data_IF_892647613888
#
_entry.id   IF_892647613888
#
_cell.length_a   1.000
_cell.length_b   1.000
_cell.length_c   1.000
_cell.angle_alpha   90.00
_cell.angle_beta   90.00
_cell.angle_gamma   90.00
#
_symmetry.space_group_name_H-M   'P 1'
#
loop_
_entity.id
_entity.type
_entity.pdbx_description
1 polymer ?
#
# COMPACT_ATOMS: atom_id res chain seq x y z
N UNK A 1 -8.25 21.22 3.59
CA UNK A 1 -8.09 20.85 4.69
C UNK A 1 -8.49 21.28 6.16
N UNK A 2 -9.29 22.59 6.12
CA UNK A 2 -10.01 22.77 7.51
C UNK A 2 -11.01 21.81 7.06
N UNK A 3 -12.29 21.40 6.26
CA UNK A 3 -13.02 20.66 6.92
C UNK A 3 -12.77 19.46 7.18
N UNK A 4 -11.35 18.85 6.91
CA UNK A 4 -11.19 17.68 7.42
C UNK A 4 -10.60 17.73 8.80
N UNK A 5 -9.83 18.67 9.11
CA UNK A 5 -9.35 18.80 10.56
C UNK A 5 -10.66 19.18 11.83
N UNK A 6 -11.64 19.73 11.38
CA UNK A 6 -12.44 20.03 12.10
C UNK A 6 -13.62 18.40 12.29
N UNK A 7 -13.92 17.68 11.26
CA UNK A 7 -14.45 16.61 11.10
C UNK A 7 -13.30 15.65 11.90
N UNK A 8 -12.44 15.52 11.96
CA UNK A 8 -11.43 14.52 12.98
C UNK A 8 -11.39 15.04 14.69
N UNK A 9 -11.42 16.72 14.69
CA UNK A 9 -11.66 17.13 15.96
C UNK A 9 -12.70 16.87 16.48
N UNK A 10 -13.97 17.08 15.68
CA UNK A 10 -15.31 15.93 16.09
C UNK A 10 -15.24 14.70 16.17
N UNK A 11 -14.42 13.61 15.40
CA UNK A 11 -14.67 12.25 15.79
C UNK A 11 -13.41 12.06 16.83
N UNK A 12 -12.00 12.98 17.20
CA UNK A 12 -11.86 12.63 18.74
C UNK A 12 -12.69 12.73 19.58
N UNK A 13 -13.71 13.77 19.73
CA UNK A 13 -14.38 13.82 20.87
C UNK A 13 -15.71 12.51 20.88
N UNK A 14 -16.04 11.61 20.20
CA UNK A 14 -16.34 10.34 20.66
C UNK A 14 -15.20 9.53 20.68
N UNK A 15 -14.46 9.25 19.87
CA UNK A 15 -13.82 8.05 20.08
C UNK A 15 -12.31 8.53 19.63
N UNK A 16 -10.86 9.22 20.10
CA UNK A 16 -9.76 9.12 19.66
C UNK A 16 -8.96 8.38 18.39
N UNK A 17 -9.69 6.96 18.55
CA UNK A 17 -8.88 5.78 18.16
C UNK A 17 -9.59 5.27 16.81
N UNK A 18 -10.52 6.22 16.35
CA UNK A 18 -11.57 5.61 14.83
C UNK A 18 -9.91 6.02 13.78
N UNK A 19 -9.55 5.39 13.19
CA UNK A 19 -9.54 5.69 11.62
C UNK A 19 -9.83 6.48 10.80
N UNK A 20 -9.40 7.72 10.50
CA UNK A 20 -9.95 8.20 9.10
C UNK A 20 -8.64 8.40 8.47
N UNK A 21 -9.17 8.10 7.07
CA UNK A 21 -8.30 7.76 5.52
C UNK A 21 -9.02 7.72 4.36
N UNK A 22 -8.42 8.35 3.34
CA UNK A 22 -8.77 9.19 1.95
C UNK A 22 -7.90 8.68 0.69
N UNK A 23 -8.47 8.93 -0.06
CA UNK A 23 -7.38 8.55 -1.32
C UNK A 23 -6.35 9.46 -1.43
N UNK A 24 -6.24 10.99 -1.27
CA UNK A 24 -5.54 11.74 -1.14
C UNK A 24 -4.85 12.38 -2.65
N UNK A 25 -6.02 12.53 -3.50
CA UNK A 25 -6.19 12.87 -4.44
C UNK A 25 -7.24 13.87 -5.27
N UNK A 26 -7.04 14.35 -6.33
CA UNK A 26 -8.08 14.63 -6.59
C UNK A 26 -8.80 14.23 -7.69
N UNK A 27 -10.26 13.75 -7.94
CA UNK A 27 -11.10 13.23 -9.11
C UNK A 27 -10.91 14.13 -10.37
N UNK A 28 -11.41 15.69 -10.05
CA UNK A 28 -11.60 16.04 -11.60
C UNK A 28 -10.44 17.66 -11.08
N UNK A 29 -10.57 18.83 -11.80
CA UNK A 29 -9.76 19.95 -11.33
C UNK A 29 -10.22 20.85 -10.28
N UNK A 30 -9.60 20.58 -9.31
CA UNK A 30 -10.02 21.05 -7.90
C UNK A 30 -10.13 22.76 -8.51
N UNK A 31 -11.26 22.99 -7.46
CA UNK A 31 -11.81 24.97 -7.83
C UNK A 31 -11.30 25.60 -6.42
N UNK A 32 -10.45 25.25 -5.71
CA UNK A 32 -10.07 25.50 -4.48
C UNK A 32 -8.14 25.68 -4.87
N UNK A 33 -7.83 26.55 -4.04
CA UNK A 33 -6.42 26.95 -4.19
C UNK A 33 -5.46 25.50 -3.56
N UNK A 34 -4.52 24.79 -4.51
CA UNK A 34 -3.62 23.82 -4.34
C UNK A 34 -3.22 23.13 -2.80
N UNK A 35 -2.76 24.16 -1.79
CA UNK A 35 -2.51 24.29 -0.25
C UNK A 35 -3.94 24.10 0.98
N UNK A 36 -4.80 24.37 0.08
CA UNK A 36 -6.25 24.50 1.01
C UNK A 36 -6.77 22.27 0.80
N UNK A 37 -6.24 21.79 -0.61
CA UNK A 37 -7.19 20.61 -0.43
C UNK A 37 -6.81 19.50 0.12
N UNK A 38 -7.63 18.71 0.35
CA UNK A 38 -6.98 17.82 1.31
C UNK A 38 -6.26 16.31 0.28
N UNK A 39 -5.16 16.53 0.23
CA UNK A 39 -4.73 15.59 -1.18
C UNK A 39 -3.58 15.61 -0.47
N UNK A 40 -2.52 14.47 -0.84
CA UNK A 40 -1.56 13.51 -0.39
C UNK A 40 -0.20 14.56 -0.25
N UNK A 41 0.34 15.51 -0.67
CA UNK A 41 0.87 16.67 -0.30
C UNK A 41 0.67 17.62 0.18
N UNK A 42 -0.57 17.51 0.96
CA UNK A 42 -0.90 18.71 2.41
C UNK A 42 -0.93 17.93 3.06
N UNK A 43 -0.59 16.63 3.61
CA UNK A 43 -1.32 15.30 4.57
C UNK A 43 -0.76 16.02 6.07
N UNK A 44 0.51 16.30 5.94
CA UNK A 44 1.27 16.87 7.34
C UNK A 44 0.14 18.34 7.76
N UNK A 45 -0.20 18.50 7.15
CA UNK A 45 -1.29 19.78 7.58
C UNK A 45 -2.85 18.98 8.31
N UNK A 46 -2.86 17.62 8.20
CA UNK A 46 -4.25 17.00 8.77
C UNK A 46 -3.34 15.79 9.85
N UNK A 47 -3.35 16.09 10.74
CA UNK A 47 -2.95 14.98 11.71
C UNK A 47 -3.69 14.26 11.87
N UNK A 48 -3.61 12.76 11.92
CA UNK A 48 -4.62 11.70 12.06
C UNK A 48 -5.43 11.98 11.19
N UNK A 49 -5.19 11.89 10.15
CA UNK A 49 -5.56 11.62 8.71
C UNK A 49 -4.85 10.77 8.07
N UNK A 50 -5.02 9.46 7.16
CA UNK A 50 -3.82 8.72 6.73
C UNK A 50 -4.62 8.84 4.94
N UNK A 51 -3.17 8.84 3.86
CA UNK A 51 -4.09 8.56 2.55
C UNK A 51 -3.24 7.39 1.56
N UNK A 52 -3.93 7.01 0.82
CA UNK A 52 -3.30 6.02 -0.01
C UNK A 52 -1.84 6.71 -0.28
N UNK A 53 -0.73 5.57 -0.52
CA UNK A 53 0.41 5.64 -0.72
C UNK A 53 0.51 4.96 -1.86
N UNK A 54 0.53 4.99 -3.39
CA UNK A 54 0.75 5.17 -4.85
C UNK A 54 2.15 4.43 -5.28
N UNK A 55 3.15 5.32 -4.32
CA UNK A 55 4.72 4.88 -4.48
C UNK A 55 4.81 3.44 -4.33
N UNK A 56 3.91 3.01 -3.12
CA UNK A 56 4.13 1.34 -2.60
C UNK A 56 3.06 0.77 -3.16
N UNK A 57 2.31 0.82 -3.74
CA UNK A 57 1.76 0.36 -4.98
C UNK A 57 2.22 0.15 -5.87
N UNK A 58 2.61 0.98 -6.49
CA UNK A 58 3.17 0.92 -8.16
C UNK A 58 4.66 0.91 -8.10
N UNK A 59 5.53 1.42 -6.89
CA UNK A 59 6.99 0.05 -6.20
C UNK A 59 6.67 -1.00 -6.40
N UNK A 60 5.78 -1.65 -5.73
CA UNK A 60 5.73 -2.68 -5.60
C UNK A 60 5.20 -3.81 -7.46
N UNK A 61 3.78 -2.92 -8.13
CA UNK A 61 3.56 -3.61 -9.28
C UNK A 61 3.43 -3.33 -10.60
N UNK A 62 4.19 -2.17 -10.37
CA UNK A 62 4.19 -1.26 -11.62
C UNK A 62 3.37 0.13 -11.57
N UNK A 63 3.22 0.68 -13.11
CA UNK A 63 2.15 2.29 -12.71
C UNK A 63 0.48 1.71 -13.44
N UNK A 64 -0.19 2.13 -12.51
CA UNK A 64 -1.48 1.39 -12.70
C UNK A 64 -2.06 1.55 -13.84
N UNK A 65 -1.69 2.67 -14.57
CA UNK A 65 -2.17 3.17 -16.06
C UNK A 65 -1.51 2.21 -17.28
N UNK A 66 -0.48 1.42 -16.77
CA UNK A 66 0.69 0.61 -18.11
C UNK A 66 0.03 -1.13 -17.23
N UNK A 67 -0.78 -1.57 -17.11
CA UNK A 67 -1.48 -3.11 -17.14
C UNK A 67 0.38 -3.82 -17.05
N UNK A 68 0.72 -3.96 -18.40
CA UNK A 68 1.38 -4.99 -18.50
C UNK A 68 2.92 -4.84 -18.56
N UNK A 69 3.13 -3.17 -17.32
CA UNK A 69 4.70 -3.26 -16.80
C UNK A 69 4.97 -3.53 -15.41
N UNK A 70 5.83 -4.31 -15.19
CA UNK A 70 5.62 -4.86 -13.72
C UNK A 70 6.86 -4.33 -13.09
N UNK A 71 6.92 -4.39 -11.87
CA UNK A 71 8.39 -3.21 -10.95
C UNK A 71 8.70 -4.40 -10.16
N UNK A 72 9.03 -4.02 -9.16
CA UNK A 72 9.51 -4.91 -7.88
C UNK A 72 9.01 -6.36 -7.55
N UNK A 73 7.98 -6.70 -8.13
CA UNK A 73 7.18 -8.26 -7.81
C UNK A 73 7.59 -8.86 -8.89
N UNK A 74 7.83 -8.29 -10.40
CA UNK A 74 8.02 -8.61 -11.71
C UNK A 74 9.42 -8.71 -11.95
N UNK A 75 10.65 -8.31 -10.98
CA UNK A 75 11.95 -8.71 -10.74
C UNK A 75 12.33 -7.38 -11.55
N UNK A 76 11.51 -6.50 -12.04
CA UNK A 76 12.06 -5.12 -12.62
C UNK A 76 13.14 -4.40 -11.38
N UNK A 77 14.27 -3.96 -11.94
CA UNK A 77 14.94 -3.15 -10.97
C UNK A 77 14.66 -1.81 -11.20
N UNK A 78 15.22 -0.99 -10.02
CA UNK A 78 14.78 0.78 -10.31
C UNK A 78 13.17 1.04 -8.86
N UNK A 79 12.61 -0.33 -8.67
CA UNK A 79 11.70 0.34 -7.69
C UNK A 79 12.15 -0.11 -6.42
N UNK A 80 13.08 -0.25 -5.87
CA UNK A 80 13.60 0.06 -4.94
C UNK A 80 13.55 0.81 -3.51
N UNK A 81 13.87 1.82 -4.34
CA UNK A 81 13.46 3.13 -3.20
C UNK A 81 12.15 3.40 -2.75
N UNK A 82 11.34 3.14 -4.25
CA UNK A 82 9.82 3.48 -3.98
C UNK A 82 9.45 2.79 -2.57
N UNK A 83 9.31 1.27 -2.96
CA UNK A 83 9.62 0.01 -1.63
C UNK A 83 9.82 0.66 -0.72
N UNK A 84 10.98 0.65 -0.24
CA UNK A 84 11.99 1.50 1.15
C UNK A 84 10.62 2.68 1.35
N UNK A 85 10.65 4.02 0.63
CA UNK A 85 9.56 4.37 0.90
C UNK A 85 8.33 4.44 1.87
N UNK A 86 7.46 3.25 1.14
CA UNK A 86 6.51 2.53 1.53
C UNK A 86 6.57 1.95 2.87
N UNK A 87 7.62 1.29 3.11
CA UNK A 87 8.13 0.50 4.35
C UNK A 87 8.61 1.52 5.27
N UNK A 88 9.20 2.87 5.27
CA UNK A 88 9.08 3.93 6.48
C UNK A 88 7.87 4.25 6.77
N UNK A 89 7.02 4.81 5.93
CA UNK A 89 5.38 5.03 6.09
C UNK A 89 5.61 6.26 5.19
N UNK A 90 6.17 7.03 4.32
CA UNK A 90 6.21 8.01 3.88
C UNK A 90 6.66 9.23 4.24
N UNK A 91 7.39 8.92 5.90
CA UNK A 91 8.33 9.86 6.56
C UNK A 91 10.08 10.27 5.68
N UNK A 92 10.00 11.16 6.08
CA UNK A 92 11.52 11.28 6.29
C UNK A 92 12.78 10.21 6.77
N UNK A 93 13.39 9.75 6.11
CA UNK A 93 14.14 8.41 6.60
C UNK A 93 15.80 8.78 5.95
N UNK A 94 16.72 8.78 6.82
CA UNK A 94 18.11 8.77 6.32
C UNK A 94 18.62 8.08 4.87
N UNK A 95 17.86 7.03 4.85
CA UNK A 95 18.36 5.76 4.12
C UNK A 95 17.25 6.10 2.78
N UNK A 96 16.70 6.58 2.72
CA UNK A 96 15.36 6.28 1.40
C UNK A 96 15.75 8.34 0.96
N UNK A 97 16.21 7.87 -0.26
CA UNK A 97 16.30 9.51 -1.65
C UNK A 97 15.06 9.64 -2.15
N UNK A 98 14.25 10.49 -1.66
CA UNK A 98 13.23 10.93 -2.51
C UNK A 98 13.41 10.87 -3.83
N UNK A 99 14.28 11.60 -4.38
CA UNK A 99 14.66 11.43 -5.58
C UNK A 99 14.66 10.55 -7.00
N UNK A 100 14.34 9.57 -6.18
CA UNK A 100 14.65 8.15 -6.92
C UNK A 100 13.24 7.36 -6.43
N UNK A 101 12.47 7.80 -5.76
CA UNK A 101 11.19 7.68 -5.66
C UNK A 101 10.12 7.88 -6.23
N UNK A 102 8.87 7.18 -7.24
CA UNK A 102 8.22 7.62 -7.92
C UNK A 102 7.04 8.49 -7.73
N UNK A 103 6.75 9.57 -8.27
CA UNK A 103 5.04 10.22 -7.68
C UNK A 103 6.24 11.34 -7.03
N UNK A 104 6.39 11.03 -5.50
CA UNK A 104 7.23 11.87 -4.49
C UNK A 104 8.76 12.10 -4.50
N UNK A 105 8.91 13.40 -4.68
CA UNK A 105 10.30 13.91 -4.54
C UNK A 105 10.49 14.32 -3.15
N UNK A 106 9.80 14.13 -2.58
CA UNK A 106 9.92 14.72 -0.88
C UNK A 106 8.70 13.57 0.16
N UNK A 107 9.17 13.60 1.51
CA UNK A 107 8.53 13.08 2.26
C UNK A 107 6.99 13.96 2.37
N UNK A 108 6.06 12.86 2.76
CA UNK A 108 4.73 13.92 2.74
C UNK A 108 3.97 13.22 3.69
N UNK A 109 4.63 12.41 4.47
CA UNK A 109 3.62 12.06 5.95
C UNK A 109 5.00 12.42 7.16
N UNK A 110 4.34 13.04 8.09
CA UNK A 110 4.80 13.46 9.43
C UNK A 110 4.89 12.31 10.04
N UNK A 111 3.99 11.29 10.18
CA UNK A 111 3.84 10.27 10.55
C UNK A 111 3.89 8.72 9.85
N UNK A 112 4.16 7.79 10.38
CA UNK A 112 3.82 6.34 9.70
C UNK A 112 2.58 6.52 9.26
N UNK A 113 1.61 6.87 10.44
CA UNK A 113 0.34 6.34 10.66
C UNK A 113 -0.55 7.52 9.89
N UNK A 114 -0.26 8.43 9.16
CA UNK A 114 -0.60 8.94 7.72
C UNK A 114 -0.62 8.43 6.73
N UNK A 115 -0.30 7.16 6.07
CA UNK A 115 0.19 6.29 5.24
C UNK A 115 -0.86 4.91 5.07
N UNK A 116 -1.18 4.92 4.32
CA UNK A 116 -2.12 3.59 3.70
C UNK A 116 -1.14 3.08 3.60
N UNK A 117 -0.92 1.68 3.66
CA UNK A 117 0.27 0.69 2.97
C UNK A 117 -0.29 -0.31 1.99
N UNK A 118 -0.48 -0.73 0.98
CA UNK A 118 -1.40 -1.67 0.05
C UNK A 118 -1.11 -1.33 -1.31
N UNK A 119 -1.54 -2.60 -1.77
CA UNK A 119 -1.04 -3.19 -3.44
C UNK A 119 -2.17 -3.23 -4.52
N UNK A 120 -3.53 -3.54 -3.74
CA UNK A 120 -4.78 -2.81 -5.02
C UNK A 120 -5.84 -2.60 -3.67
N UNK A 121 -6.69 -1.62 -4.14
CA UNK A 121 -7.98 -1.90 -3.88
C UNK A 121 -9.18 -1.67 -4.71
N UNK A 122 -10.74 -0.59 -4.63
CA UNK A 122 -11.71 -1.11 -4.97
C UNK A 122 -11.40 -0.35 -6.97
N UNK A 123 -10.54 0.25 -7.14
CA UNK A 123 -10.09 0.84 -8.32
C UNK A 123 -8.93 -0.12 -8.87
N UNK A 124 -9.03 0.00 -10.24
CA UNK A 124 -7.96 -0.65 -11.20
C UNK A 124 -8.30 -1.76 -11.17
N UNK A 125 -6.90 -2.88 -11.28
CA UNK A 125 -7.03 -4.34 -11.42
C UNK A 125 -6.55 -4.83 -9.94
N UNK A 126 -7.52 -6.30 -9.36
CA UNK A 126 -7.15 -6.63 -7.98
C UNK A 126 -5.22 -7.57 -8.48
N UNK A 127 -4.99 -7.87 -7.20
CA UNK A 127 -3.70 -7.92 -6.92
C UNK A 127 -3.25 -9.53 -8.14
N UNK A 128 -4.47 -10.10 -8.01
CA UNK A 128 -4.18 -11.94 -8.89
C UNK A 128 -4.74 -11.40 -10.30
N UNK A 129 -5.08 -10.15 -10.58
CA UNK A 129 -5.06 -9.46 -12.17
C UNK A 129 -4.40 -8.91 -13.05
N UNK A 130 -3.86 -8.22 -11.55
CA UNK A 130 -2.36 -7.03 -11.77
C UNK A 130 -0.92 -8.24 -12.29
N UNK A 131 -1.15 -9.20 -11.66
CA UNK A 131 0.32 -10.10 -11.64
C UNK A 131 0.06 -10.96 -13.20
N UNK A 132 -0.94 -10.93 -13.22
CA UNK A 132 -1.24 -11.72 -14.83
C UNK A 132 -1.20 -10.97 -16.18
N UNK A 133 -1.24 -9.39 -15.65
CA UNK A 133 -0.91 -8.54 -16.74
C UNK A 133 0.24 -8.52 -17.18
N UNK A 134 1.19 -8.17 -15.28
CA UNK A 134 2.96 -7.84 -15.68
C UNK A 134 3.32 -8.68 -16.16
N UNK A 135 2.90 -10.31 -15.61
CA UNK A 135 3.69 -11.52 -15.88
C UNK A 135 2.99 -12.55 -16.47
N UNK A 136 2.38 -12.52 -18.09
CA UNK A 136 1.72 -13.36 -18.54
C UNK A 136 1.98 -14.40 -18.84
N UNK A 137 3.48 -14.89 -18.78
CA UNK A 137 4.11 -16.23 -17.95
C UNK A 137 4.28 -16.89 -16.96
N UNK A 138 3.86 -16.31 -16.34
CA UNK A 138 3.93 -16.88 -14.53
C UNK A 138 3.19 -18.00 -14.05
N UNK A 139 3.39 -18.88 -13.58
CA UNK A 139 3.01 -19.91 -13.17
C UNK A 139 1.68 -19.53 -12.10
N UNK A 140 0.88 -20.39 -11.55
CA UNK A 140 -0.21 -20.04 -10.86
C UNK A 140 0.82 -19.97 -9.62
N UNK A 141 2.01 -20.89 -9.33
CA UNK A 141 2.60 -20.87 -8.20
C UNK A 141 3.64 -20.10 -7.87
N UNK A 142 4.39 -19.21 -9.02
CA UNK A 142 4.48 -18.10 -9.00
C UNK A 142 3.66 -17.30 -8.57
N UNK A 143 2.51 -16.84 -9.27
CA UNK A 143 1.61 -15.75 -8.65
C UNK A 143 1.01 -16.35 -7.37
N UNK A 144 0.93 -16.81 -6.77
CA UNK A 144 1.04 -17.27 -5.27
C UNK A 144 2.26 -17.06 -4.43
N UNK A 145 3.28 -17.06 -4.62
CA UNK A 145 4.74 -16.20 -4.14
C UNK A 145 4.78 -14.86 -4.37
N UNK A 146 4.43 -14.43 -5.63
CA UNK A 146 4.63 -12.78 -5.78
C UNK A 146 3.07 -11.97 -4.25
N UNK A 147 1.77 -12.85 -4.81
CA UNK A 147 0.98 -12.20 -3.85
C UNK A 147 1.49 -12.31 -2.32
N UNK A 148 2.18 -13.11 -1.43
CA UNK A 148 2.21 -13.54 -0.28
C UNK A 148 3.73 -12.33 -0.34
N UNK A 149 4.78 -12.16 -1.75
CA UNK A 149 5.56 -11.27 -1.31
C UNK A 149 5.26 -10.25 -1.16
N UNK A 150 3.92 -9.48 -2.18
CA UNK A 150 3.38 -8.13 -1.61
C UNK A 150 3.00 -8.10 -0.12
N UNK A 151 1.94 -8.75 -0.47
CA UNK A 151 1.29 -9.05 1.54
C UNK A 151 2.51 -9.03 2.62
N UNK A 152 3.51 -9.83 1.89
CA UNK A 152 4.58 -9.42 3.27
C UNK A 152 4.90 -8.01 3.59
N UNK A 153 5.31 -7.32 2.26
CA UNK A 153 5.76 -6.10 2.29
C UNK A 153 4.95 -4.81 3.08
N UNK A 154 3.54 -5.28 2.85
CA UNK A 154 2.14 -4.68 3.16
C UNK A 154 2.23 -4.49 4.73
N UNK A 155 2.12 -5.49 5.08
CA UNK A 155 1.90 -6.08 6.73
C UNK A 155 3.87 -5.77 7.63
N UNK A 156 4.76 -5.50 6.72
CA UNK A 156 5.90 -5.45 7.19
C UNK A 156 6.27 -3.92 7.44
N UNK A 157 5.62 -2.95 6.57
CA UNK A 157 5.48 -1.24 6.13
C UNK A 157 5.22 -0.74 7.47
N UNK A 158 6.02 0.24 7.95
CA UNK A 158 5.41 1.03 9.30
C UNK A 158 3.77 2.05 8.61
N UNK A 159 3.26 1.89 7.87
CA UNK A 159 2.28 2.62 7.48
C UNK A 159 0.93 1.53 7.55
N UNK A 160 -0.50 2.18 7.89
CA UNK A 160 -1.66 1.58 8.17
C UNK A 160 -1.46 0.29 6.80
N UNK A 161 -1.73 -1.21 7.20
CA UNK A 161 -2.21 -1.84 6.81
C UNK A 161 -3.61 -2.17 5.80
N UNK A 162 -3.80 -2.29 4.35
CA UNK A 162 -4.88 -2.04 3.68
C UNK A 162 -4.95 -3.40 3.07
N UNK A 163 -5.76 -3.90 3.38
CA UNK A 163 -6.13 -5.44 1.96
C UNK A 163 -7.46 -5.16 1.50
N UNK A 164 -7.49 -5.30 0.31
CA UNK A 164 -8.92 -5.20 -0.62
C UNK A 164 -9.63 -6.63 -0.55
N UNK A 165 -10.80 -6.99 -0.13
CA UNK A 165 -11.31 -8.48 0.61
C UNK A 165 -11.68 -8.80 -0.47
N UNK A 166 -11.32 -10.14 -0.68
CA UNK A 166 -10.81 -11.30 -1.17
C UNK A 166 -9.14 -11.77 -1.59
N UNK A 167 -8.22 -10.54 -1.34
CA UNK A 167 -6.92 -10.68 -1.63
C UNK A 167 -6.55 -12.22 -0.98
N UNK A 168 -7.02 -12.56 0.43
CA UNK A 168 -6.34 -13.49 1.25
C UNK A 168 -6.61 -14.84 0.45
N UNK A 169 -7.34 -14.81 -0.44
CA UNK A 169 -7.94 -15.81 -0.90
C UNK A 169 -7.74 -16.22 -3.02
N UNK A 170 -6.94 -15.53 -2.92
CA UNK A 170 -6.27 -14.81 -4.58
C UNK A 170 -7.45 -14.40 -5.24
N UNK A 171 -8.19 -13.49 -4.90
CA UNK A 171 -9.32 -12.96 -5.36
C UNK A 171 -9.04 -12.46 -7.17
N UNK A 172 -10.12 -13.06 -8.36
CA UNK A 172 -9.65 -13.04 -9.45
C UNK A 172 -10.86 -12.44 -10.07
N UNK A 173 -11.17 -10.98 -10.81
CA UNK A 173 -11.49 -10.44 -10.99
C UNK A 173 -11.93 -10.71 -13.20
N UNK A 174 -11.09 -11.69 -13.48
CA UNK A 174 -11.15 -12.18 -14.34
C UNK A 174 -10.51 -10.62 -15.50
N UNK A 175 -9.76 -10.04 -14.94
CA UNK A 175 -8.96 -8.85 -15.86
C UNK A 175 -10.07 -7.81 -16.01
N UNK A 176 -10.93 -7.49 -15.49
CA UNK A 176 -12.19 -6.65 -15.22
C UNK A 176 -11.31 -5.01 -14.57
N UNK A 177 -10.63 -3.78 -15.08
CA UNK A 177 -10.59 -2.76 -13.96
C UNK A 177 -11.70 -2.35 -13.75
N UNK A 178 -11.58 -1.43 -13.05
CA UNK A 178 -12.66 -0.47 -12.46
C UNK A 178 -14.05 -1.40 -12.21
N UNK A 179 -13.86 -2.23 -11.83
CA UNK A 179 -15.16 -3.42 -12.10
C UNK A 179 -16.74 -2.83 -11.04
N UNK A 180 -16.48 -1.40 -10.91
CA UNK A 180 -18.08 -0.85 -9.99
C UNK A 180 -19.12 -0.97 -10.30
N UNK A 181 -19.33 -1.05 -12.36
CA UNK A 181 -20.83 -1.39 -12.79
C UNK A 181 -20.65 -2.61 -13.14
N UNK A 182 -19.27 -3.58 -13.42
CA UNK A 182 -19.17 -5.14 -13.49
C UNK A 182 -20.41 -5.88 -12.35
N UNK A 183 -21.08 -7.00 -13.04
CA UNK A 183 -22.02 -7.77 -12.65
C UNK A 183 -21.33 -8.48 -11.46
N UNK A 184 -21.97 -9.44 -10.44
CA UNK A 184 -21.78 -10.35 -9.53
C UNK A 184 -20.84 -11.48 -9.87
N UNK A 185 -21.21 -11.87 -11.25
CA UNK A 185 -20.25 -12.76 -12.00
C UNK A 185 -18.62 -12.52 -11.85
N UNK A 186 -18.49 -10.95 -11.74
CA UNK A 186 -16.68 -10.08 -11.49
C UNK A 186 -16.65 -10.19 -9.67
N UNK A 187 -17.86 -9.34 -9.54
CA UNK A 187 -17.87 -8.76 -8.44
C UNK A 187 -17.73 -9.31 -7.22
N UNK A 188 -18.40 -10.52 -6.91
CA UNK A 188 -18.81 -11.18 -6.02
C UNK A 188 -17.74 -12.13 -5.58
N UNK A 189 -16.94 -12.23 -4.50
CA UNK A 189 -16.01 -12.84 -3.24
C UNK A 189 -16.79 -14.42 -3.62
N UNK A 190 -15.58 -15.11 -4.46
CA UNK A 190 -15.75 -16.36 -4.33
C UNK A 190 -15.58 -17.36 -3.21
N UNK A 191 -15.89 -17.38 -1.54
CA UNK A 191 -15.31 -17.85 -0.93
C UNK A 191 -14.81 -19.52 -0.82
N UNK A 192 -15.27 -20.52 -1.56
CA UNK A 192 -14.89 -21.66 -1.99
C UNK A 192 -13.18 -21.35 -2.42
N UNK A 193 -12.99 -20.35 -3.05
CA UNK A 193 -11.08 -20.42 -2.96
C UNK A 193 -10.45 -19.84 -1.80
N UNK A 194 -11.38 -19.95 -0.67
CA UNK A 194 -10.52 -20.34 0.90
C UNK A 194 -9.96 -21.78 1.23
N UNK A 195 -10.96 -22.68 0.25
CA UNK A 195 -10.53 -24.19 0.08
C UNK A 195 -9.26 -24.28 -0.44
N UNK A 196 -9.13 -23.61 -1.28
CA UNK A 196 -8.29 -24.34 -2.85
C UNK A 196 -7.05 -23.53 -2.69
N UNK A 197 -7.49 -22.34 -1.82
CA UNK A 197 -6.27 -21.21 -1.47
C UNK A 197 -5.71 -20.90 -0.61
N UNK A 198 -6.34 -21.88 0.78
CA UNK A 198 -5.90 -22.42 1.88
C UNK A 198 -4.42 -21.59 2.54
N UNK A 199 -3.57 -21.83 1.71
CA UNK A 199 -2.38 -21.84 2.26
C UNK A 199 -2.18 -20.72 2.10
N UNK A 200 -2.35 -19.94 1.18
CA UNK A 200 -2.70 -17.96 0.61
C UNK A 200 -3.42 -17.29 2.15
N UNK A 201 -4.65 -17.95 2.56
CA UNK A 201 -5.16 -17.19 3.53
C UNK A 201 -4.48 -17.31 5.13
N UNK A 202 -4.31 -18.73 5.24
CA UNK A 202 -3.10 -18.69 6.53
C UNK A 202 -1.83 -17.97 6.55
N UNK A 203 -0.91 -17.83 5.15
CA UNK A 203 -0.01 -17.05 5.71
C UNK A 203 -0.44 -15.39 5.66
N UNK A 204 -1.96 -15.19 5.13
CA UNK A 204 -2.26 -13.49 5.32
C UNK A 204 -2.38 -13.71 7.19
N UNK A 205 -2.77 -14.67 7.54
CA UNK A 205 -3.44 -14.65 8.86
C UNK A 205 -2.09 -14.63 9.50
N UNK A 206 -1.01 -15.34 9.66
CA UNK A 206 0.08 -15.46 10.23
C UNK A 206 0.59 -14.24 10.03
N UNK A 207 0.58 -13.02 9.27
CA UNK A 207 1.35 -12.18 8.86
C UNK A 207 0.62 -11.10 9.87
N UNK A 208 -0.79 -10.71 9.91
CA UNK A 208 -1.62 -10.42 10.93
C UNK A 208 -1.03 -11.01 12.25
N UNK A 209 -1.14 -11.91 12.71
CA UNK A 209 -0.50 -12.41 13.97
C UNK A 209 1.04 -11.71 14.09
N UNK A 210 1.76 -12.01 13.07
CA UNK A 210 3.30 -11.49 13.64
C UNK A 210 3.15 -9.60 13.82
N UNK A 211 2.45 -9.07 12.94
CA UNK A 211 2.40 -7.45 12.86
C UNK A 211 1.43 -7.15 14.19
N UNK A 212 0.41 -8.04 14.87
CA UNK A 212 0.14 -7.85 16.07
C UNK A 212 1.01 -7.56 17.30
N UNK A 213 1.87 -9.39 17.25
CA UNK A 213 2.63 -9.73 18.23
C UNK A 213 3.92 -8.82 18.72
N UNK A 214 4.31 -8.16 17.28
CA UNK A 214 5.67 -7.36 17.16
C UNK A 214 5.59 -5.96 16.93
N UNK A 215 5.11 -5.09 18.09
CA UNK A 215 4.98 -3.81 18.25
C UNK A 215 6.42 -2.92 16.89
N UNK A 216 7.54 -3.40 16.81
CA UNK A 216 8.24 -2.73 15.75
C UNK A 216 7.87 -2.81 13.84
N UNK A 217 6.63 -3.67 13.91
CA UNK A 217 5.80 -2.95 12.70
C UNK A 217 5.51 -2.19 12.54
N UNK A 218 4.72 -1.46 13.67
CA UNK A 218 4.02 -0.50 13.59
C UNK A 218 4.06 0.48 14.69
N UNK A 219 5.68 1.07 15.01
CA UNK A 219 6.03 1.96 15.71
C UNK A 219 4.42 3.05 15.85
N UNK A 220 4.15 3.85 15.02
CA UNK A 220 3.77 4.77 14.93
C UNK A 220 3.78 6.00 15.23
N UNK A 221 5.22 6.26 15.22
CA UNK A 221 5.89 7.54 15.37
C UNK A 221 7.28 7.47 14.50
N UNK A 222 7.57 8.87 14.09
CA UNK A 222 8.38 8.84 13.34
C UNK A 222 9.77 9.00 13.60
N UNK A 223 9.97 9.15 15.04
CA UNK A 223 11.36 9.04 15.43
C UNK A 223 11.35 8.09 15.89
N UNK A 224 11.30 6.81 16.17
CA UNK A 224 11.36 5.44 16.36
C UNK A 224 11.51 4.66 15.54
N UNK A 225 10.82 4.93 14.38
CA UNK A 225 11.11 4.88 12.48
C UNK A 225 12.64 4.74 12.69
N UNK A 226 12.60 6.07 12.56
CA UNK A 226 13.99 6.68 12.02
C UNK A 226 15.43 5.94 12.78
N UNK A 227 14.96 5.97 14.47
CA UNK A 227 16.43 5.24 15.28
C UNK A 227 16.05 3.84 14.80
N UNK A 228 15.28 3.08 14.57
CA UNK A 228 15.31 1.77 15.03
C UNK A 228 14.92 0.88 13.26
N UNK A 229 14.28 1.82 12.35
CA UNK A 229 14.39 0.91 11.09
C UNK A 229 15.85 1.19 10.57
N UNK A 230 16.33 0.05 10.20
CA UNK A 230 17.62 0.37 9.26
C UNK A 230 17.50 -0.81 8.19
N UNK A 231 17.61 0.04 6.81
CA UNK A 231 18.04 -1.01 5.61
C UNK A 231 19.10 -1.59 5.38
N UNK A 232 19.77 -2.97 5.35
CA UNK A 232 20.86 -3.17 5.00
C UNK A 232 21.33 -3.45 4.08
N UNK A 233 22.78 -3.19 3.99
CA UNK A 233 23.32 -3.57 2.22
C UNK A 233 23.19 -4.59 1.62
N UNK A 234 22.72 -4.95 0.34
CA UNK A 234 22.52 -6.14 -0.19
C UNK A 234 22.84 -6.14 -1.37
N UNK A 235 23.71 -7.34 -1.81
CA UNK A 235 24.67 -7.67 -2.83
C UNK A 235 23.71 -8.10 -4.39
N UNK A 236 23.33 -7.50 -5.32
CA UNK A 236 22.23 -7.46 -6.70
C UNK A 236 21.43 -6.67 -6.87
N UNK A 237 20.52 -6.62 -7.67
CA UNK A 237 19.34 -6.25 -7.80
C UNK A 237 17.76 -6.54 -7.61
N UNK A 238 17.29 -5.71 -6.87
CA UNK A 238 15.43 -6.00 -6.84
C UNK A 238 15.47 -6.81 -5.39
N UNK A 239 16.05 -6.24 -4.37
CA UNK A 239 16.21 -7.03 -3.36
C UNK A 239 16.29 -5.93 -2.20
N UNK A 240 15.69 -5.83 -1.13
CA UNK A 240 15.72 -5.00 0.17
C UNK A 240 15.60 -5.93 1.44
N UNK A 241 16.90 -5.58 2.23
CA UNK A 241 16.72 -6.48 3.73
C UNK A 241 16.99 -5.35 4.73
N UNK A 242 16.23 -4.93 5.90
CA UNK A 242 16.18 -4.28 6.95
C UNK A 242 15.75 -4.74 7.69
N UNK A 243 16.12 -4.11 8.97
CA UNK A 243 15.79 -4.40 10.71
C UNK A 243 15.25 -3.77 11.46
#
# INVERSE_FOLDING_TARGET
IETMNEIRKAVNKVDPTICIYGEGWAADTPQYPADSLAMKGNVSHMPGIAVFSDELRDGLCGPVWKKEKGAFLAGVPGAEMSVKFGIVGAIEHPQVRCDSVNYSQKPWAEQPTQMISYVSCHDGLCLVDRLKASMPGATPEQQVRLDKLAQTVVFTSQGIPFIYAGEEVMRDKQGVDNSYKSPDAVNAIDWRRKTTNGDVFMYYKRLIDLRKSHPAFRMGDAEKVRKHLEFLPVEGQNLIAFR
#
